data_IF_510302951511
#
_entry.id   IF_510302951511
#
_cell.length_a   1.000
_cell.length_b   1.000
_cell.length_c   1.000
_cell.angle_alpha   90.00
_cell.angle_beta   90.00
_cell.angle_gamma   90.00
#
_symmetry.space_group_name_H-M   'P 1'
#
loop_
_entity.id
_entity.type
_entity.pdbx_description
1 polymer ?
#
# COMPACT_ATOMS: atom_id res chain seq x y z
N UNK A 1 37.36 -32.86 -17.66
CA UNK A 1 36.64 -33.38 -16.61
C UNK A 1 36.68 -31.51 -15.68
N UNK A 2 38.09 -30.88 -15.57
CA UNK A 2 37.81 -29.34 -15.31
C UNK A 2 36.56 -28.83 -15.30
N UNK A 3 36.51 -28.62 -16.66
CA UNK A 3 35.38 -27.45 -17.43
C UNK A 3 34.07 -28.50 -16.69
N UNK A 4 33.72 -29.67 -16.54
CA UNK A 4 32.17 -29.43 -16.17
C UNK A 4 32.01 -29.42 -14.78
N UNK A 5 33.29 -29.43 -14.00
CA UNK A 5 33.03 -28.94 -12.46
C UNK A 5 32.86 -27.78 -12.17
N UNK A 6 33.74 -26.53 -13.24
CA UNK A 6 33.73 -25.54 -13.17
C UNK A 6 31.86 -24.88 -13.32
N UNK A 7 31.37 -25.84 -14.48
CA UNK A 7 29.98 -25.70 -14.80
C UNK A 7 29.14 -25.92 -14.27
N UNK A 8 29.26 -27.12 -12.73
CA UNK A 8 28.39 -27.58 -11.81
C UNK A 8 27.91 -26.37 -10.87
N UNK A 9 29.75 -26.02 -10.61
CA UNK A 9 29.82 -24.89 -9.42
C UNK A 9 29.01 -23.53 -9.50
N UNK A 10 28.77 -23.27 -11.15
CA UNK A 10 28.40 -22.12 -11.31
C UNK A 10 27.10 -22.44 -11.56
N UNK A 11 26.01 -23.08 -11.82
CA UNK A 11 24.89 -23.60 -11.42
C UNK A 11 24.43 -23.52 -10.36
N UNK A 12 25.39 -23.94 -9.62
CA UNK A 12 24.92 -24.08 -7.90
C UNK A 12 24.70 -23.39 -7.42
N UNK A 13 25.66 -22.20 -7.50
CA UNK A 13 25.22 -20.66 -7.16
C UNK A 13 24.30 -20.05 -7.81
N UNK A 14 23.76 -20.23 -8.63
CA UNK A 14 22.58 -19.33 -9.36
C UNK A 14 20.94 -19.93 -8.73
N UNK A 15 21.45 -21.22 -8.42
CA UNK A 15 20.06 -21.69 -7.66
C UNK A 15 19.99 -21.29 -6.24
N UNK A 16 21.02 -21.31 -5.70
CA UNK A 16 21.43 -20.55 -4.62
C UNK A 16 20.85 -19.13 -4.09
N UNK A 17 21.05 -18.31 -5.67
CA UNK A 17 20.55 -16.91 -5.55
C UNK A 17 19.25 -16.56 -5.43
N UNK A 18 18.47 -17.96 -5.91
CA UNK A 18 16.77 -17.62 -6.15
C UNK A 18 16.23 -17.89 -4.78
N UNK A 19 16.59 -17.90 -3.79
CA UNK A 19 15.71 -18.42 -2.56
C UNK A 19 15.49 -17.38 -1.20
N UNK A 20 15.09 -15.82 -2.40
CA UNK A 20 15.02 -15.13 -1.77
C UNK A 20 13.50 -15.27 -0.57
N UNK A 21 14.05 -15.17 0.61
CA UNK A 21 12.63 -15.52 1.44
C UNK A 21 12.10 -13.94 1.65
N UNK A 22 11.17 -14.61 1.25
CA UNK A 22 10.30 -13.35 0.67
C UNK A 22 9.29 -13.08 2.19
N UNK A 23 9.94 -12.44 3.06
CA UNK A 23 9.08 -12.20 4.18
C UNK A 23 7.79 -11.62 4.06
N UNK A 24 6.63 -12.38 4.79
CA UNK A 24 5.22 -12.05 4.61
C UNK A 24 5.22 -10.79 5.02
N UNK A 25 4.22 -10.07 4.04
CA UNK A 25 3.85 -8.66 4.39
C UNK A 25 3.49 -8.42 5.87
N UNK A 26 3.40 -9.25 6.42
CA UNK A 26 2.92 -8.96 8.28
C UNK A 26 4.33 -9.23 8.77
N UNK A 27 5.47 -10.37 8.39
CA UNK A 27 7.00 -9.91 8.95
C UNK A 27 7.54 -8.94 8.37
N UNK A 28 7.54 -8.27 7.03
CA UNK A 28 8.25 -7.19 6.74
C UNK A 28 7.40 -6.35 7.90
N UNK A 29 6.62 -6.01 8.27
CA UNK A 29 5.88 -5.15 8.82
C UNK A 29 6.29 -5.07 10.34
N UNK A 30 6.02 -6.31 10.93
CA UNK A 30 6.51 -6.28 12.33
C UNK A 30 8.46 -6.49 12.52
N UNK A 31 8.92 -6.78 11.56
CA UNK A 31 10.31 -6.43 11.55
C UNK A 31 10.93 -4.78 11.70
N UNK A 32 9.68 -3.92 11.05
CA UNK A 32 9.80 -2.27 11.37
C UNK A 32 9.61 -2.05 12.71
N UNK A 33 10.67 -0.97 13.57
CA UNK A 33 10.20 0.03 14.50
C UNK A 33 9.18 0.59 14.84
N UNK A 34 8.95 1.40 15.74
CA UNK A 34 7.67 1.88 15.73
C UNK A 34 8.19 3.48 14.60
N UNK A 35 9.27 3.96 14.56
CA UNK A 35 9.99 4.90 13.78
C UNK A 35 9.80 4.82 12.38
N UNK A 36 9.80 3.68 11.90
CA UNK A 36 9.83 3.09 10.26
C UNK A 36 8.69 2.85 9.55
N UNK A 37 7.63 2.12 10.96
CA UNK A 37 6.35 1.87 10.95
C UNK A 37 5.88 3.51 10.35
N UNK A 38 5.78 4.83 11.54
CA UNK A 38 5.30 5.88 10.94
C UNK A 38 5.88 6.31 9.90
N UNK A 39 7.46 6.07 9.53
CA UNK A 39 7.68 6.90 8.40
C UNK A 39 7.11 6.13 7.02
N UNK A 40 6.77 5.20 7.13
CA UNK A 40 6.37 4.47 6.41
C UNK A 40 5.23 4.97 5.90
N UNK A 41 4.11 4.92 7.06
CA UNK A 41 2.88 5.54 6.50
C UNK A 41 2.78 7.00 5.81
N UNK A 42 3.87 7.96 6.51
CA UNK A 42 3.84 9.17 6.41
C UNK A 42 4.25 8.91 4.93
N UNK A 43 5.31 8.28 4.48
CA UNK A 43 6.10 8.53 3.24
C UNK A 43 4.31 8.32 1.94
N UNK A 44 3.86 7.39 2.34
CA UNK A 44 2.75 6.26 1.55
C UNK A 44 1.67 7.76 1.84
N UNK A 45 1.26 8.55 2.47
CA UNK A 45 0.04 9.15 2.88
C UNK A 45 0.91 10.43 1.88
N UNK A 46 2.09 11.14 1.96
CA UNK A 46 2.67 12.10 1.47
C UNK A 46 2.64 11.51 -0.32
N UNK A 47 3.14 10.36 -0.74
CA UNK A 47 3.48 10.27 -2.32
C UNK A 47 2.17 10.32 -2.89
N UNK A 48 0.97 9.73 -2.03
CA UNK A 48 -0.36 10.20 -2.65
C UNK A 48 -1.22 11.07 -2.78
N UNK A 49 -1.07 12.18 -1.42
CA UNK A 49 -1.51 13.49 -2.25
C UNK A 49 -0.58 13.99 -3.28
N UNK A 50 0.70 14.18 -3.26
CA UNK A 50 1.66 14.61 -4.26
C UNK A 50 1.16 13.99 -5.48
N UNK A 51 0.93 12.65 -5.97
CA UNK A 51 0.13 12.13 -6.61
C UNK A 51 -0.66 12.70 -7.76
N UNK A 52 -1.98 12.88 -6.39
CA UNK A 52 -3.29 13.20 -7.06
C UNK A 52 -3.45 14.68 -7.53
N UNK A 53 -2.51 15.34 -6.39
CA UNK A 53 -1.76 16.41 -6.50
C UNK A 53 -1.83 17.15 -8.37
N UNK A 54 -0.68 16.30 -8.44
CA UNK A 54 0.27 16.96 -9.67
C UNK A 54 -0.76 16.25 -10.81
N UNK A 55 -1.51 15.18 -10.50
CA UNK A 55 -2.28 14.59 -11.41
C UNK A 55 -3.39 15.55 -11.97
N UNK A 56 -4.55 16.38 -10.67
CA UNK A 56 -5.19 17.60 -11.04
C UNK A 56 -4.24 18.51 -11.75
N UNK A 57 -3.31 18.97 -11.03
CA UNK A 57 -2.94 20.38 -12.11
C UNK A 57 -2.42 20.05 -13.82
N UNK A 58 -2.18 18.15 -14.11
CA UNK A 58 -2.53 18.25 -15.57
C UNK A 58 -3.34 18.05 -15.94
N UNK A 59 -4.17 18.08 -15.67
CA UNK A 59 -5.72 17.69 -15.58
C UNK A 59 -6.41 19.20 -15.79
N UNK A 60 -6.29 19.81 -15.22
CA UNK A 60 -6.60 21.48 -15.58
C UNK A 60 -5.92 21.73 -16.93
N UNK A 61 -4.49 21.65 -16.90
CA UNK A 61 -3.92 22.29 -17.84
C UNK A 61 -4.59 22.43 -19.16
N UNK A 62 -5.29 20.98 -19.17
CA UNK A 62 -5.69 20.10 -20.55
C UNK A 62 -7.18 21.08 -21.13
N UNK A 63 -7.65 21.66 -19.81
CA UNK A 63 -8.70 22.25 -20.05
C UNK A 63 -8.99 23.61 -19.75
N UNK A 64 -7.94 24.24 -19.92
CA UNK A 64 -8.01 25.89 -18.85
C UNK A 64 -8.32 26.90 -19.82
N UNK A 65 -8.67 26.89 -20.88
CA UNK A 65 -9.61 27.60 -22.00
C UNK A 65 -11.00 26.84 -22.19
N UNK A 66 -11.79 25.45 -21.43
CA UNK A 66 -12.91 25.32 -21.81
C UNK A 66 -13.98 25.52 -20.96
N UNK A 67 -14.94 26.46 -20.87
CA UNK A 67 -15.60 27.33 -19.63
C UNK A 67 -16.98 26.11 -19.35
N UNK A 68 -17.22 25.17 -20.35
CA UNK A 68 -17.88 23.86 -20.18
C UNK A 68 -17.14 23.10 -20.01
N UNK A 69 -16.13 22.92 -19.71
CA UNK A 69 -15.25 21.49 -18.69
C UNK A 69 -16.07 21.03 -17.94
N UNK A 70 -16.83 19.85 -17.68
CA UNK A 70 -17.20 19.14 -16.60
C UNK A 70 -16.32 17.92 -16.37
N UNK A 71 -15.53 18.01 -15.05
CA UNK A 71 -14.88 17.05 -14.52
C UNK A 71 -15.41 15.59 -15.01
N UNK A 72 -14.80 14.57 -15.79
CA UNK A 72 -15.13 13.36 -16.02
C UNK A 72 -15.59 12.52 -14.65
N UNK A 73 -16.90 11.52 -14.72
CA UNK A 73 -17.06 10.77 -13.52
C UNK A 73 -15.70 9.89 -13.46
N UNK A 74 -14.80 9.51 -14.21
CA UNK A 74 -13.70 8.43 -14.00
C UNK A 74 -12.84 9.21 -13.22
N UNK A 75 -12.97 10.52 -13.40
CA UNK A 75 -11.56 11.02 -13.06
C UNK A 75 -12.01 11.61 -11.13
N UNK A 76 -12.95 11.54 -11.01
CA UNK A 76 -13.41 11.78 -9.38
C UNK A 76 -13.53 10.58 -8.92
N UNK A 77 -13.85 9.86 -9.47
CA UNK A 77 -13.94 8.69 -8.96
C UNK A 77 -11.95 7.93 -8.82
N UNK A 78 -11.46 8.04 -9.58
CA UNK A 78 -9.67 7.91 -9.16
C UNK A 78 -9.43 8.75 -8.46
N UNK A 79 -9.67 9.84 -8.00
CA UNK A 79 -9.61 10.50 -6.70
C UNK A 79 -9.98 9.74 -5.48
N UNK A 80 -11.35 9.48 -5.34
CA UNK A 80 -11.86 8.85 -4.45
C UNK A 80 -11.31 8.24 -3.98
N UNK A 81 -10.92 6.87 -5.04
CA UNK A 81 -10.12 5.37 -4.66
C UNK A 81 -8.59 5.84 -4.09
N UNK A 82 -8.03 6.66 -4.46
CA UNK A 82 -6.68 7.90 -3.93
C UNK A 82 -6.70 8.20 -2.53
N UNK A 83 -8.14 8.60 -1.79
CA UNK A 83 -8.60 8.57 -0.85
C UNK A 83 -8.98 7.82 0.22
N UNK A 84 -9.08 6.89 -0.50
CA UNK A 84 -9.29 5.57 0.55
C UNK A 84 -7.79 4.84 0.70
N UNK A 85 -6.83 5.23 0.97
CA UNK A 85 -5.47 5.14 0.99
C UNK A 85 -5.02 5.63 1.94
N UNK A 86 -5.40 6.77 2.41
CA UNK A 86 -4.90 7.84 3.82
C UNK A 86 -6.26 8.26 4.22
N UNK A 87 -6.50 8.33 5.89
CA UNK A 87 -7.56 8.79 6.74
C UNK A 87 -7.24 9.95 6.91
N UNK A 88 -8.50 10.70 6.26
CA UNK A 88 -9.29 12.26 6.91
C UNK A 88 -8.85 12.87 8.19
N UNK A 89 -9.32 12.07 8.83
CA UNK A 89 -9.84 11.87 10.30
C UNK A 89 -8.40 11.78 10.96
N UNK A 90 -7.67 10.86 11.05
CA UNK A 90 -6.42 10.81 11.78
C UNK A 90 -5.61 12.11 11.83
N UNK A 91 -5.53 12.91 10.82
CA UNK A 91 -4.84 14.22 10.42
C UNK A 91 -3.11 14.07 10.27
N UNK A 92 -2.67 14.11 11.56
CA UNK A 92 -1.22 14.43 11.83
C UNK A 92 -0.76 12.52 12.61
N UNK A 93 -1.61 12.09 13.39
CA UNK A 93 -1.26 11.31 14.52
C UNK A 93 -1.14 9.74 14.01
N UNK A 94 -0.20 9.87 13.00
CA UNK A 94 0.50 8.11 12.38
C UNK A 94 0.50 7.37 13.07
N UNK A 95 0.38 7.39 14.17
CA UNK A 95 1.32 6.71 15.46
C UNK A 95 -0.16 5.54 15.54
N UNK A 96 -1.26 6.32 15.56
CA UNK A 96 -3.09 5.56 15.76
C UNK A 96 -2.96 4.78 14.15
N UNK A 97 -2.76 5.22 13.06
CA UNK A 97 -2.50 4.23 12.01
C UNK A 97 -1.64 2.75 12.44
N UNK A 98 -0.43 3.33 12.86
CA UNK A 98 0.77 1.95 12.94
C UNK A 98 -0.31 0.97 14.12
N UNK A 99 -0.64 1.31 15.01
CA UNK A 99 -1.30 0.79 16.05
C UNK A 99 -2.39 -0.25 15.38
N UNK A 100 -3.10 0.60 14.37
CA UNK A 100 -4.39 -0.17 14.12
C UNK A 100 -3.86 -1.65 12.86
N UNK A 101 -2.80 -1.01 12.14
CA UNK A 101 -2.20 -2.08 11.52
C UNK A 101 -1.45 -3.16 12.05
N UNK A 102 -0.88 -2.75 13.22
CA UNK A 102 -0.23 -3.58 14.15
C UNK A 102 -1.30 -4.90 14.78
N UNK A 103 -2.63 -4.05 15.42
CA UNK A 103 -3.52 -5.12 15.46
C UNK A 103 -4.23 -5.53 14.37
N UNK A 104 -4.46 -5.17 13.26
CA UNK A 104 -4.94 -5.75 12.33
C UNK A 104 -4.11 -7.22 11.82
N UNK A 105 -2.57 -7.20 11.49
CA UNK A 105 -1.69 -8.20 11.64
C UNK A 105 -1.52 -9.28 12.53
N UNK A 106 -2.29 -9.41 14.12
CA UNK A 106 -2.46 -10.37 14.63
C UNK A 106 -3.26 -11.73 14.44
N UNK A 107 -3.88 -11.11 13.55
CA UNK A 107 -5.03 -12.24 13.00
C UNK A 107 -4.19 -12.77 11.89
N UNK A 108 -3.90 -14.32 11.97
CA UNK A 108 -3.76 -15.23 10.95
C UNK A 108 -4.14 -15.07 9.45
N UNK A 109 -5.40 -14.78 9.35
CA UNK A 109 -5.88 -14.66 8.09
C UNK A 109 -5.65 -13.21 7.41
N UNK A 110 -4.63 -12.19 8.05
CA UNK A 110 -4.44 -11.40 7.29
C UNK A 110 -2.97 -11.42 7.23
N UNK A 111 -1.84 -12.22 7.69
CA UNK A 111 -0.67 -12.21 7.42
C UNK A 111 -0.19 -12.17 5.82
N UNK A 112 -0.71 -12.35 4.94
CA UNK A 112 -0.45 -11.76 3.27
C UNK A 112 -0.85 -11.26 2.72
N UNK A 113 -1.92 -10.30 3.39
CA UNK A 113 -2.36 -8.77 3.04
C UNK A 113 -1.20 -7.78 2.95
N UNK A 114 -1.21 -7.79 1.34
CA UNK A 114 0.24 -6.23 0.69
C UNK A 114 -0.14 -4.94 1.67
N UNK A 115 0.76 -4.49 2.48
CA UNK A 115 1.01 -3.15 3.49
C UNK A 115 0.22 -2.10 3.18
N UNK A 116 -0.10 -2.07 1.76
CA UNK A 116 -0.78 -0.95 1.66
C UNK A 116 -2.15 -0.58 1.79
N UNK A 117 -2.65 -2.38 1.27
CA UNK A 117 -4.19 -2.87 1.13
C UNK A 117 -4.39 -2.53 2.67
N UNK A 118 -3.45 -3.51 3.65
CA UNK A 118 -3.66 -2.99 5.19
C UNK A 118 -3.53 -2.08 6.07
N UNK A 119 -3.24 -1.00 5.46
CA UNK A 119 -2.85 0.41 5.58
C UNK A 119 -4.49 1.00 5.03
N UNK A 120 -5.10 1.13 3.95
CA UNK A 120 -6.29 1.41 3.49
C UNK A 120 -7.11 0.86 4.02
N UNK A 121 -7.79 -0.49 4.55
CA UNK A 121 -8.63 -0.89 5.33
C UNK A 121 -8.46 -0.16 6.66
N UNK A 122 -7.29 -0.07 7.27
CA UNK A 122 -7.39 0.53 8.29
C UNK A 122 -7.63 2.28 8.28
N UNK A 123 -7.70 2.87 7.25
CA UNK A 123 -7.53 3.80 7.11
C UNK A 123 -9.15 4.47 7.09
N UNK A 124 -9.88 3.49 6.17
CA UNK A 124 -11.20 3.56 6.15
C UNK A 124 -11.81 3.48 7.30
N UNK A 125 -11.94 2.25 8.14
CA UNK A 125 -11.87 2.68 9.60
C UNK A 125 -11.85 3.75 10.52
N UNK A 126 -10.64 4.65 10.44
CA UNK A 126 -10.60 5.44 10.96
C UNK A 126 -11.64 6.30 10.62
N UNK A 127 -11.73 6.45 9.27
CA UNK A 127 -12.64 7.43 8.75
C UNK A 127 -14.18 7.35 8.93
N UNK A 128 -14.47 6.09 9.61
CA UNK A 128 -15.80 5.86 10.32
C UNK A 128 -16.75 4.99 9.19
N UNK A 129 -16.09 4.80 7.90
CA UNK A 129 -16.45 4.35 6.63
C UNK A 129 -16.25 2.27 7.00
N UNK A 130 -16.64 1.72 8.04
CA UNK A 130 -16.65 0.33 8.56
C UNK A 130 -16.99 -0.33 8.27
N UNK A 131 -18.02 -0.42 7.55
CA UNK A 131 -19.09 -1.18 6.05
C UNK A 131 -18.18 -1.28 5.07
N UNK A 132 -17.72 -0.84 4.63
CA UNK A 132 -16.75 -0.85 3.68
C UNK A 132 -15.64 -1.22 3.47
N UNK A 133 -14.24 -1.30 5.11
CA UNK A 133 -13.43 -1.61 5.35
C UNK A 133 -13.56 -3.05 5.68
N UNK A 134 -14.85 -3.26 6.09
CA UNK A 134 -15.35 -4.51 6.18
C UNK A 134 -15.19 -5.65 5.40
N UNK A 135 -15.93 -5.46 4.37
CA UNK A 135 -16.29 -5.90 2.87
C UNK A 135 -14.81 -5.82 1.90
N UNK A 136 -13.98 -5.26 2.39
CA UNK A 136 -12.27 -4.82 1.86
C UNK A 136 -11.22 -5.84 2.50
N UNK A 137 -11.64 -6.17 4.09
CA UNK A 137 -10.90 -6.97 4.48
C UNK A 137 -11.22 -8.55 3.98
N UNK A 138 -12.42 -8.70 4.01
CA UNK A 138 -13.40 -10.02 3.73
C UNK A 138 -12.62 -10.55 2.14
N UNK A 139 -12.78 -9.30 0.78
CA UNK A 139 -11.83 -9.76 -0.56
C UNK A 139 -10.62 -9.73 0.08
N UNK A 140 -9.69 -9.17 0.42
CA UNK A 140 -8.32 -9.01 0.88
C UNK A 140 -7.76 -10.88 1.13
N UNK A 141 -8.74 -11.03 2.72
CA UNK A 141 -8.45 -12.47 2.65
C UNK A 141 -8.95 -13.64 2.04
N UNK A 142 -9.43 -13.52 0.96
CA UNK A 142 -9.81 -14.28 0.04
C UNK A 142 -9.28 -14.58 -0.94
N UNK A 143 -8.72 -13.44 -0.80
CA UNK A 143 -8.01 -12.93 -2.45
C UNK A 143 -6.16 -13.72 -2.09
N UNK A 144 -5.37 -13.76 -0.54
CA UNK A 144 -4.06 -13.86 -0.11
C UNK A 144 -4.38 -14.62 0.89
#
# INVERSE_FOLDING_TARGET
MKIIIYSILLSVNLLIGQAQNTKSPSEFWSSLSLKEKISFVNGAYSALSVLKKKHKEEVAKQYLNDRNWIEPYYVERYYSLIDEYSSEFVGYDLQLITMHMDALYTNSDNINIPVLEAMKVVSLIQDSKRKKANLRLLQLQRKY
#
